data_IF_854834847928
#
_entry.id   IF_854834847928
#
_cell.length_a   1.000
_cell.length_b   1.000
_cell.length_c   1.000
_cell.angle_alpha   90.00
_cell.angle_beta   90.00
_cell.angle_gamma   90.00
#
_symmetry.space_group_name_H-M   'P 1'
#
loop_
_entity.id
_entity.type
_entity.pdbx_description
1 polymer ?
#
# COMPACT_ATOMS: atom_id res chain seq x y z
N UNK A 1 4.23 7.10 -28.38
CA UNK A 1 3.41 8.27 -28.08
C UNK A 1 3.34 8.41 -26.90
N UNK A 2 3.04 9.52 -26.40
CA UNK A 2 2.29 9.58 -24.83
C UNK A 2 0.27 10.11 -24.72
N UNK A 3 0.29 10.60 -26.20
CA UNK A 3 -0.73 10.58 -26.14
C UNK A 3 -1.93 8.77 -26.53
N UNK A 4 -1.12 8.55 -27.89
CA UNK A 4 -1.72 6.69 -27.55
C UNK A 4 -2.05 5.87 -26.07
N UNK A 5 -1.23 6.37 -25.29
CA UNK A 5 -1.15 5.95 -24.00
C UNK A 5 -2.09 6.46 -23.52
N UNK A 6 -2.59 7.56 -23.48
CA UNK A 6 -3.51 8.44 -22.48
C UNK A 6 -4.75 8.31 -22.89
N UNK A 7 -4.84 8.19 -24.36
CA UNK A 7 -6.15 7.66 -25.03
C UNK A 7 -6.63 6.01 -24.85
N UNK A 8 -5.30 5.41 -24.39
CA UNK A 8 -5.84 3.74 -23.69
C UNK A 8 -5.81 4.26 -22.77
N UNK A 9 -5.57 4.74 -21.53
CA UNK A 9 -5.95 4.83 -20.70
C UNK A 9 -7.25 5.19 -20.04
N UNK A 10 -7.93 6.77 -20.37
CA UNK A 10 -9.28 6.65 -21.00
C UNK A 10 -9.93 5.39 -21.76
N UNK A 11 -9.32 4.90 -22.49
CA UNK A 11 -10.70 3.68 -22.89
C UNK A 11 -10.56 3.25 -21.36
N UNK A 12 -9.41 2.26 -20.98
CA UNK A 12 -9.73 1.64 -19.97
C UNK A 12 -10.45 2.05 -18.63
N UNK A 13 -10.49 3.59 -18.10
CA UNK A 13 -11.20 3.89 -17.44
C UNK A 13 -13.18 3.63 -17.89
N UNK A 14 -13.20 3.42 -19.01
CA UNK A 14 -14.84 2.51 -19.11
C UNK A 14 -14.71 1.18 -18.51
N UNK A 15 -13.96 -0.01 -18.41
CA UNK A 15 -13.35 -0.91 -17.97
C UNK A 15 -14.60 -1.49 -16.68
N UNK A 16 -14.42 -0.04 -16.37
CA UNK A 16 -15.24 -0.55 -14.83
C UNK A 16 -16.57 0.54 -14.42
N UNK A 17 -17.54 -0.08 -13.80
CA UNK A 17 -18.72 1.41 -13.61
C UNK A 17 -17.64 2.56 -13.56
N UNK A 18 -18.70 3.65 -13.23
CA UNK A 18 -18.39 4.89 -12.91
C UNK A 18 -18.56 4.42 -11.33
N UNK A 19 -17.62 5.58 -10.49
CA UNK A 19 -17.51 5.55 -9.27
C UNK A 19 -17.04 4.40 -8.73
N UNK A 20 -16.13 3.38 -9.17
CA UNK A 20 -15.37 2.15 -8.96
C UNK A 20 -14.71 2.87 -7.77
N UNK A 21 -14.67 1.64 -7.19
CA UNK A 21 -13.48 2.58 -5.69
C UNK A 21 -12.33 1.43 -6.24
N UNK A 22 -10.85 1.88 -5.93
CA UNK A 22 -9.98 1.59 -5.79
C UNK A 22 -8.71 1.88 -4.72
N UNK A 23 -8.19 0.62 -3.90
CA UNK A 23 -7.89 0.77 -3.20
C UNK A 23 -6.03 1.02 -3.11
N UNK A 24 -5.46 1.93 -3.42
CA UNK A 24 -3.94 2.09 -4.37
C UNK A 24 -3.00 2.19 -2.73
N UNK A 25 -2.38 1.41 -3.09
CA UNK A 25 -0.63 2.05 -2.04
C UNK A 25 0.51 1.30 -2.73
N UNK A 26 1.56 1.99 -2.66
CA UNK A 26 3.12 1.28 -3.06
C UNK A 26 2.87 -0.08 -1.88
N UNK A 27 3.37 -1.16 -2.28
CA UNK A 27 4.01 -2.32 -1.43
C UNK A 27 4.11 -2.29 0.18
N UNK A 28 3.53 -2.91 0.56
CA UNK A 28 4.40 -2.73 1.92
C UNK A 28 3.76 -1.44 3.12
N UNK A 29 2.51 -0.59 2.24
CA UNK A 29 1.69 0.07 3.38
C UNK A 29 0.41 0.09 4.15
N UNK A 30 0.63 -1.52 4.24
CA UNK A 30 -0.17 -1.93 5.11
C UNK A 30 -2.33 -2.05 4.51
N UNK A 31 -1.67 -2.28 2.84
CA UNK A 31 -3.24 -2.29 2.35
C UNK A 31 -4.16 -3.66 3.19
N UNK A 32 -3.29 -5.02 3.12
CA UNK A 32 -3.48 -5.92 3.51
C UNK A 32 -4.53 -6.13 5.40
N UNK A 33 -3.95 -4.78 6.12
CA UNK A 33 -4.50 -4.59 7.47
C UNK A 33 -5.89 -3.99 7.33
N UNK A 34 -6.28 -2.98 6.24
CA UNK A 34 -6.71 -1.98 6.07
C UNK A 34 -8.03 -2.70 5.28
N UNK A 35 -7.86 -3.38 4.14
CA UNK A 35 -8.95 -4.45 3.57
C UNK A 35 -9.12 -5.33 4.72
N UNK A 36 -8.62 -6.13 5.21
CA UNK A 36 -9.27 -7.04 6.39
C UNK A 36 -10.34 -6.60 7.43
N UNK A 37 -10.15 -5.15 7.56
CA UNK A 37 -10.96 -4.44 8.63
C UNK A 37 -12.31 -4.12 7.36
N UNK A 38 -11.63 -3.97 6.13
CA UNK A 38 -13.14 -3.26 5.50
C UNK A 38 -14.02 -4.68 4.99
N UNK A 39 -13.33 -6.13 4.98
CA UNK A 39 -13.93 -6.99 4.31
C UNK A 39 -14.88 -7.51 5.67
N UNK A 40 -14.24 -6.76 7.31
CA UNK A 40 -15.16 -7.52 7.97
C UNK A 40 -15.95 -6.61 8.37
N UNK A 41 -16.17 -5.40 8.17
CA UNK A 41 -17.46 -4.25 8.29
C UNK A 41 -18.49 -4.94 7.75
N UNK A 42 -17.54 -5.54 5.82
CA UNK A 42 -19.13 -5.79 4.52
C UNK A 42 -19.41 -6.84 5.37
N UNK A 43 -18.61 -7.52 5.87
CA UNK A 43 -19.54 -8.61 6.25
C UNK A 43 -20.45 -8.97 7.65
N UNK A 44 -20.23 -8.06 8.69
CA UNK A 44 -21.47 -7.25 9.33
C UNK A 44 -22.11 -6.82 9.40
N UNK A 45 -22.23 -5.82 8.25
CA UNK A 45 -23.45 -5.34 7.38
C UNK A 45 -24.18 -5.82 6.98
N UNK A 46 -23.62 -7.24 6.26
CA UNK A 46 -23.87 -8.42 4.75
C UNK A 46 -24.18 -7.43 3.31
N UNK A 47 -22.96 -6.39 3.51
CA UNK A 47 -23.13 -5.78 2.51
C UNK A 47 -22.13 -6.54 1.19
N UNK A 48 -22.89 -6.72 -0.01
CA UNK A 48 -22.49 -7.46 -0.89
C UNK A 48 -22.01 -6.41 -2.40
N UNK A 49 -22.57 -5.38 -2.15
CA UNK A 49 -22.36 -4.58 -3.68
C UNK A 49 -21.46 -3.74 -3.83
N UNK A 50 -20.45 -3.59 -2.19
CA UNK A 50 -19.44 -2.34 -2.27
C UNK A 50 -17.92 -3.74 -2.87
N UNK A 51 -17.57 -3.67 -3.74
CA UNK A 51 -16.79 -4.06 -4.15
C UNK A 51 -14.73 -3.13 -4.21
N UNK A 52 -14.31 -3.34 -3.59
CA UNK A 52 -12.86 -2.19 -3.54
C UNK A 52 -11.82 -2.38 -4.66
N UNK A 53 -11.33 -2.48 -5.00
CA UNK A 53 -10.40 -3.02 -6.56
C UNK A 53 -9.09 -2.70 -5.59
N UNK A 54 -7.97 -3.45 -5.18
CA UNK A 54 -6.83 -3.58 -4.85
C UNK A 54 -5.89 -3.12 -5.94
N UNK A 55 -5.24 -2.65 -5.80
CA UNK A 55 -3.90 -2.49 -6.85
C UNK A 55 -2.88 -1.91 -5.82
N UNK A 56 -1.57 -2.41 -6.60
CA UNK A 56 -0.45 -1.01 -6.05
C UNK A 56 0.00 -0.60 -7.61
N UNK A 57 -0.53 -0.58 -8.99
CA UNK A 57 -0.49 0.85 -9.69
C UNK A 57 0.85 0.29 -10.20
N UNK A 58 1.55 -0.96 -10.54
CA UNK A 58 2.56 -1.36 -11.49
C UNK A 58 4.15 -0.60 -10.34
N UNK A 59 3.58 0.12 -8.77
CA UNK A 59 4.67 0.33 -8.11
C UNK A 59 5.30 -1.38 -7.64
N UNK A 60 5.02 -2.84 -7.97
CA UNK A 60 4.97 -3.72 -7.50
C UNK A 60 6.78 -4.16 -8.03
N UNK A 61 7.68 -4.87 -6.80
CA UNK A 61 8.83 -5.25 -7.45
C UNK A 61 9.18 -6.70 -7.53
N UNK A 62 7.94 -7.27 -7.26
CA UNK A 62 8.16 -9.15 -7.51
C UNK A 62 6.75 -9.27 -6.50
N UNK A 63 5.71 -10.44 -7.03
CA UNK A 63 4.94 -10.84 -6.67
C UNK A 63 5.38 -12.15 -6.09
N UNK A 64 4.15 -12.37 -4.72
CA UNK A 64 4.66 -13.95 -3.87
C UNK A 64 4.96 -14.80 -4.93
N UNK A 65 4.17 -15.22 -6.07
CA UNK A 65 4.54 -16.48 -7.01
C UNK A 65 6.42 -15.92 -7.53
N UNK A 66 7.05 -15.16 -7.40
CA UNK A 66 8.27 -14.94 -7.79
C UNK A 66 8.30 -13.79 -9.06
N UNK A 67 7.05 -13.49 -10.18
CA UNK A 67 7.21 -12.90 -11.61
C UNK A 67 7.80 -11.83 -10.88
N UNK A 68 8.43 -11.06 -11.29
CA UNK A 68 9.16 -9.68 -11.66
C UNK A 68 8.78 -8.99 -12.73
N UNK A 69 7.88 -8.17 -12.48
CA UNK A 69 7.05 -7.18 -13.40
C UNK A 69 8.17 -6.37 -14.11
N UNK A 70 7.99 -5.67 -15.63
CA UNK A 70 9.13 -4.89 -15.88
C UNK A 70 9.12 -3.53 -14.89
N UNK A 71 10.00 -3.49 -14.31
CA UNK A 71 10.23 -1.86 -13.19
C UNK A 71 9.89 -0.63 -13.24
N UNK A 72 10.82 -0.48 -15.14
CA UNK A 72 10.16 0.76 -15.87
C UNK A 72 8.99 1.36 -16.16
N UNK A 73 8.00 0.00 -16.34
CA UNK A 73 6.26 0.52 -16.03
C UNK A 73 5.76 1.39 -15.66
N UNK A 74 6.52 1.69 -14.18
CA UNK A 74 5.97 3.15 -12.98
C UNK A 74 6.67 4.29 -13.68
N UNK A 75 7.83 4.14 -14.74
CA UNK A 75 8.11 5.86 -14.81
C UNK A 75 7.90 5.78 -15.86
N UNK A 76 7.61 4.88 -17.23
CA UNK A 76 6.80 5.27 -18.34
C UNK A 76 5.40 5.96 -18.58
N UNK A 77 4.77 5.80 -17.82
CA UNK A 77 3.56 6.34 -17.54
C UNK A 77 2.78 7.26 -16.63
N UNK A 78 3.10 8.68 -16.82
CA UNK A 78 2.81 9.65 -15.67
C UNK A 78 2.08 9.76 -15.25
N UNK A 79 0.66 9.65 -16.46
CA UNK A 79 -0.79 10.40 -15.87
C UNK A 79 -1.53 8.66 -15.95
N UNK A 80 -2.41 9.25 -14.75
CA UNK A 80 -3.41 8.22 -14.05
C UNK A 80 -4.79 8.20 -14.87
N UNK A 81 -5.22 8.44 -16.23
CA UNK A 81 -6.26 8.60 -16.59
C UNK A 81 -7.08 7.48 -16.54
N UNK A 82 -6.58 6.45 -16.71
CA UNK A 82 -7.35 5.03 -16.03
C UNK A 82 -8.26 5.11 -14.96
N UNK A 83 -8.23 6.07 -13.96
CA UNK A 83 -8.92 6.48 -12.54
C UNK A 83 -9.40 7.33 -12.74
N UNK A 84 -10.02 7.86 -14.13
CA UNK A 84 -10.74 9.56 -14.62
C UNK A 84 -12.13 9.24 -14.02
N UNK A 85 -12.59 8.03 -13.54
CA UNK A 85 -13.99 7.82 -13.44
C UNK A 85 -14.38 7.11 -12.34
N UNK A 86 -12.95 6.64 -11.51
CA UNK A 86 -13.26 6.16 -10.31
C UNK A 86 -12.76 6.79 -8.94
N UNK A 87 -13.16 6.24 -8.05
CA UNK A 87 -12.68 7.19 -6.85
C UNK A 87 -11.66 6.57 -6.21
N UNK A 88 -10.43 6.81 -5.36
CA UNK A 88 -9.51 6.63 -5.34
C UNK A 88 -9.21 6.67 -3.43
N UNK A 89 -8.97 5.45 -2.69
CA UNK A 89 -8.31 5.56 -1.49
C UNK A 89 -6.99 5.33 -1.42
N UNK A 90 -6.21 6.53 -1.78
CA UNK A 90 -4.91 6.51 -1.56
C UNK A 90 -4.01 6.31 0.14
N UNK A 91 -3.61 4.89 0.65
CA UNK A 91 -3.35 4.05 1.49
C UNK A 91 -1.42 4.92 1.61
N UNK A 92 -1.05 5.85 2.26
CA UNK A 92 0.09 6.42 2.60
C UNK A 92 0.71 5.68 3.52
N UNK A 93 1.92 5.46 3.65
CA UNK A 93 2.79 4.99 5.08
C UNK A 93 4.21 5.89 4.77
N UNK A 94 5.13 5.92 5.80
CA UNK A 94 6.41 6.66 6.25
C UNK A 94 7.49 5.95 4.68
N UNK A 95 7.63 6.33 3.88
CA UNK A 95 8.47 5.88 2.87
C UNK A 95 9.43 5.00 3.13
N UNK A 96 10.05 5.22 4.96
CA UNK A 96 11.25 4.75 5.29
C UNK A 96 10.70 3.42 6.11
N UNK A 97 9.75 3.07 6.84
CA UNK A 97 8.94 2.02 6.93
C UNK A 97 8.69 1.03 5.78
N UNK A 98 8.35 1.53 4.70
CA UNK A 98 7.77 0.75 3.72
C UNK A 98 9.45 0.48 3.32
N UNK A 99 10.77 1.08 2.67
CA UNK A 99 11.88 0.30 2.08
C UNK A 99 12.74 -0.91 2.90
N UNK A 100 12.54 -0.36 4.31
CA UNK A 100 13.05 -1.75 5.59
C UNK A 100 12.11 -2.87 5.15
N UNK A 101 10.64 -2.97 4.82
CA UNK A 101 9.93 -3.50 5.00
C UNK A 101 9.93 -4.30 3.52
N UNK A 102 10.19 -3.58 2.39
CA UNK A 102 10.06 -4.14 1.53
C UNK A 102 11.52 -4.94 0.95
N UNK A 103 12.56 -4.64 1.72
CA UNK A 103 14.08 -5.78 1.91
C UNK A 103 12.98 -7.09 2.18
N UNK A 104 12.49 -7.15 3.29
CA UNK A 104 12.06 -8.55 3.46
C UNK A 104 11.00 -9.46 2.68
N UNK A 105 10.42 -8.58 1.77
CA UNK A 105 9.62 -9.17 0.91
C UNK A 105 10.23 -9.09 -0.19
N UNK A 106 11.19 -8.53 -0.78
CA UNK A 106 11.92 -8.85 -1.66
C UNK A 106 12.63 -10.48 -1.79
N UNK A 107 13.78 -10.12 -0.50
CA UNK A 107 14.68 -11.05 0.25
C UNK A 107 13.65 -12.26 0.54
N UNK A 108 12.89 -12.81 0.35
CA UNK A 108 12.36 -13.29 1.46
C UNK A 108 10.85 -14.09 1.37
N UNK A 109 10.50 -13.16 0.84
CA UNK A 109 8.58 -13.49 0.34
C UNK A 109 8.43 -13.71 -0.87
N UNK A 110 8.70 -14.23 -1.70
CA UNK A 110 8.98 -15.00 -2.79
C UNK A 110 9.49 -15.87 -3.27
N UNK A 111 8.56 -16.88 -4.30
CA UNK A 111 9.52 -17.81 -4.77
C UNK A 111 10.56 -18.08 -5.56
N UNK A 112 10.72 -16.49 -6.19
CA UNK A 112 12.68 -16.55 -6.77
C UNK A 112 12.84 -15.57 -6.04
N UNK A 113 12.80 -15.12 -4.76
CA UNK A 113 13.92 -13.84 -4.25
C UNK A 113 14.79 -13.26 -4.94
N UNK A 114 15.25 -11.90 -4.84
CA UNK A 114 16.27 -10.89 -4.83
C UNK A 114 17.63 -11.22 -4.06
N UNK A 115 18.62 -11.33 -4.97
CA UNK A 115 19.99 -11.31 -3.62
C UNK A 115 20.32 -10.04 -3.94
N UNK A 116 20.20 -9.49 -2.36
CA UNK A 116 21.21 -8.40 -2.24
C UNK A 116 22.44 -8.60 -1.25
N UNK A 117 23.13 -8.08 -1.27
CA UNK A 117 24.38 -8.08 -0.50
C UNK A 117 24.13 -7.60 0.70
N UNK A 118 23.41 -6.48 0.89
CA UNK A 118 22.98 -5.44 2.36
C UNK A 118 21.90 -5.21 1.95
N UNK A 119 21.17 -4.79 3.58
CA UNK A 119 19.75 -3.56 3.40
C UNK A 119 20.10 -2.36 2.29
N UNK A 120 21.38 -2.06 2.88
CA UNK A 120 22.13 -0.57 2.57
C UNK A 120 22.33 -0.94 0.35
N UNK A 121 22.82 -1.92 0.14
CA UNK A 121 22.14 -2.02 -1.28
C UNK A 121 20.94 -1.97 -1.58
N UNK A 122 19.72 -2.57 -1.24
CA UNK A 122 18.45 -2.18 -1.59
C UNK A 122 18.43 -1.07 -1.38
N UNK A 123 18.26 0.00 -0.07
CA UNK A 123 17.99 1.35 -0.37
C UNK A 123 18.45 2.24 -1.44
N UNK A 124 19.80 2.14 -1.68
CA UNK A 124 20.86 2.86 -2.59
C UNK A 124 20.39 2.61 -3.89
N UNK A 125 19.59 1.23 -4.42
CA UNK A 125 19.39 0.83 -5.54
C UNK A 125 18.79 1.68 -6.49
N UNK A 126 18.85 2.17 -7.72
CA UNK A 126 18.71 3.25 -8.88
C UNK A 126 16.98 2.62 -9.02
N UNK A 127 16.93 1.27 -9.25
CA UNK A 127 15.73 0.48 -10.17
C UNK A 127 14.46 0.87 -8.81
N UNK A 128 15.03 0.16 -8.09
CA UNK A 128 14.27 -0.88 -6.95
C UNK A 128 14.13 0.12 -5.30
N UNK A 129 15.15 0.89 -5.15
CA UNK A 129 15.57 1.40 -3.50
C UNK A 129 14.60 3.07 -3.49
N UNK A 130 14.94 3.57 -2.48
CA UNK A 130 13.94 4.72 -2.15
C UNK A 130 13.55 6.01 -2.65
N UNK A 131 14.09 5.92 -4.25
CA UNK A 131 13.41 6.89 -4.71
C UNK A 131 12.14 5.99 -5.48
N UNK A 132 12.38 5.16 -5.75
CA UNK A 132 10.80 4.48 -6.47
C UNK A 132 9.69 4.88 -5.60
N UNK A 133 9.73 5.27 -4.32
CA UNK A 133 8.85 4.72 -3.71
C UNK A 133 8.57 6.54 -3.36
N UNK A 134 8.98 7.59 -3.32
CA UNK A 134 8.98 8.72 -3.43
C UNK A 134 8.94 8.94 -4.73
N UNK A 135 9.23 8.36 -5.67
CA UNK A 135 8.53 8.87 -7.32
C UNK A 135 6.75 7.98 -7.21
N UNK A 136 6.75 7.00 -7.03
CA UNK A 136 5.87 6.51 -6.79
C UNK A 136 4.63 7.88 -6.27
N UNK A 137 4.98 7.83 -4.84
CA UNK A 137 4.35 9.15 -3.77
C UNK A 137 3.82 10.26 -4.74
N UNK A 138 4.53 11.07 -5.09
CA UNK A 138 4.85 12.16 -6.36
C UNK A 138 3.44 11.84 -7.67
N UNK A 139 3.72 10.70 -7.88
CA UNK A 139 2.83 11.01 -8.83
C UNK A 139 1.77 11.02 -9.07
N UNK A 140 1.55 10.09 -7.78
CA UNK A 140 -0.25 9.96 -7.19
C UNK A 140 -0.28 11.08 -6.57
N UNK A 141 0.23 12.48 -5.86
CA UNK A 141 0.18 13.84 -5.51
C UNK A 141 -0.08 14.47 -7.05
N UNK A 142 0.64 14.19 -7.76
CA UNK A 142 0.38 14.88 -9.40
C UNK A 142 -0.47 14.83 -10.16
N UNK A 143 -1.36 13.29 -9.44
CA UNK A 143 -2.60 12.71 -10.43
C UNK A 143 -3.90 13.03 -9.59
N UNK A 144 -3.93 13.36 -8.58
CA UNK A 144 -4.60 12.80 -7.19
C UNK A 144 -6.27 14.00 -7.30
N UNK A 145 -6.01 14.50 -8.65
CA UNK A 145 -7.57 15.44 -9.12
C UNK A 145 -7.70 14.49 -10.27
N UNK A 146 -7.65 13.65 -11.18
CA UNK A 146 -8.16 13.14 -12.39
C UNK A 146 -8.81 12.02 -11.54
N UNK A 147 -9.42 11.37 -10.42
CA UNK A 147 -10.32 10.22 -9.86
C UNK A 147 -11.24 11.53 -9.89
N UNK A 148 -12.80 11.08 -9.67
CA UNK A 148 -14.02 12.20 -9.71
C UNK A 148 -13.77 11.94 -7.90
N UNK A 149 -13.21 11.22 -7.23
CA UNK A 149 -12.84 11.63 -5.67
C UNK A 149 -11.70 10.88 -5.20
N UNK A 150 -10.93 11.47 -3.73
CA UNK A 150 -9.83 11.10 -3.42
C UNK A 150 -9.83 11.35 -2.14
N UNK A 151 -9.34 10.52 -1.87
CA UNK A 151 -8.87 10.42 -0.37
C UNK A 151 -7.73 9.71 0.13
N UNK A 152 -6.70 10.75 0.73
CA UNK A 152 -5.71 10.19 1.42
C UNK A 152 -5.84 9.93 2.87
N UNK A 153 -5.45 8.57 3.07
CA UNK A 153 -5.36 8.03 4.12
C UNK A 153 -3.53 7.62 4.61
N UNK A 154 -3.62 8.29 6.47
CA UNK A 154 -2.13 7.63 6.89
C UNK A 154 -2.44 6.24 7.45
N UNK A 155 -1.34 5.24 7.41
CA UNK A 155 -0.87 4.13 8.05
C UNK A 155 -0.95 4.53 9.50
N UNK A 156 0.10 5.64 9.29
CA UNK A 156 0.25 6.16 11.27
C UNK A 156 -1.11 6.37 11.67
N UNK A 157 -2.08 7.02 10.80
CA UNK A 157 -3.18 7.23 11.67
C UNK A 157 -4.23 6.56 11.56
N UNK A 158 -4.17 5.15 10.79
CA UNK A 158 -5.18 3.93 11.27
C UNK A 158 -4.65 3.09 12.14
N UNK A 159 -3.08 3.57 12.75
CA UNK A 159 -2.56 2.80 13.82
C UNK A 159 -3.03 3.94 15.20
N UNK A 160 -3.65 5.01 15.30
CA UNK A 160 -3.95 5.71 16.29
C UNK A 160 -5.33 5.46 16.76
N UNK A 161 -5.94 4.48 16.46
CA UNK A 161 -7.17 4.26 16.55
C UNK A 161 -8.30 4.35 15.64
N UNK A 162 -9.75 4.34 15.79
CA UNK A 162 -11.02 3.98 14.82
C UNK A 162 -10.91 5.52 13.76
N UNK A 163 -10.54 6.65 14.21
CA UNK A 163 -10.97 7.64 13.26
C UNK A 163 -10.78 7.68 12.48
N UNK A 164 -9.60 7.42 11.50
CA UNK A 164 -9.20 7.40 10.09
C UNK A 164 -10.07 6.55 9.83
N UNK A 165 -9.96 5.16 10.38
CA UNK A 165 -11.41 4.12 9.55
C UNK A 165 -12.36 4.39 9.49
N UNK A 166 -12.69 5.23 10.34
CA UNK A 166 -14.37 5.73 10.31
C UNK A 166 -14.43 6.96 9.42
N UNK A 167 -13.51 8.06 8.61
CA UNK A 167 -12.99 8.62 7.48
C UNK A 167 -13.11 7.70 6.12
N UNK A 168 -12.72 6.53 5.85
CA UNK A 168 -12.77 5.76 5.42
C UNK A 168 -14.15 5.27 4.95
N UNK A 169 -14.86 4.52 6.11
CA UNK A 169 -16.12 4.22 5.84
C UNK A 169 -16.85 5.36 5.35
N UNK A 170 -17.09 6.51 6.38
CA UNK A 170 -17.62 7.45 5.07
C UNK A 170 -17.21 7.86 4.12
N UNK A 171 -16.30 7.45 3.85
CA UNK A 171 -15.63 8.22 1.87
C UNK A 171 -16.12 6.68 1.34
N UNK A 172 -16.30 5.61 1.54
CA UNK A 172 -17.56 4.49 1.15
C UNK A 172 -18.99 4.89 0.93
N UNK A 173 -19.30 5.70 1.72
CA UNK A 173 -20.82 6.09 2.20
C UNK A 173 -21.43 4.73 3.11
N UNK A 174 -20.43 4.50 3.97
CA UNK A 174 -20.80 2.96 4.89
C UNK A 174 -21.26 3.79 6.68
N UNK A 175 -22.71 3.96 7.08
CA UNK A 175 -22.95 3.78 7.83
C UNK A 175 -22.81 2.38 9.06
N UNK A 176 -22.09 2.85 10.14
CA UNK A 176 -22.18 1.66 11.07
C UNK A 176 -21.95 2.45 12.25
N UNK A 177 -22.48 1.92 13.73
CA UNK A 177 -22.35 2.06 14.98
C UNK A 177 -20.43 2.12 15.61
N UNK A 178 -20.17 3.35 15.91
CA UNK A 178 -18.83 3.37 16.78
C UNK A 178 -18.60 2.04 17.52
N UNK A 179 -19.46 1.54 18.13
CA UNK A 179 -19.36 0.25 18.72
C UNK A 179 -18.83 -1.11 18.26
N UNK A 180 -19.22 -1.38 17.09
CA UNK A 180 -18.76 -2.27 15.70
C UNK A 180 -17.62 -2.18 14.77
N UNK A 181 -17.50 -0.85 14.69
CA UNK A 181 -16.23 -0.09 14.22
C UNK A 181 -15.12 -0.62 14.97
N UNK A 182 -15.67 -0.29 16.45
CA UNK A 182 -13.76 -0.60 17.85
C UNK A 182 -14.14 -2.14 17.91
N UNK A 183 -15.07 -2.72 18.18
CA UNK A 183 -14.80 -4.10 18.06
C UNK A 183 -13.95 -4.69 16.43
N UNK A 184 -14.28 -4.29 15.63
CA UNK A 184 -13.58 -4.93 14.49
C UNK A 184 -12.39 -4.51 14.00
N UNK A 185 -11.93 -3.20 14.92
CA UNK A 185 -10.72 -2.44 15.25
C UNK A 185 -9.93 -3.27 16.07
N UNK A 186 -10.27 -3.48 17.14
CA UNK A 186 -9.66 -4.71 18.01
C UNK A 186 -9.79 -5.84 17.59
N UNK A 187 -10.28 -6.75 16.90
CA UNK A 187 -9.76 -8.43 16.26
C UNK A 187 -9.32 -7.94 15.24
N UNK A 188 -8.63 -6.90 14.48
CA UNK A 188 -7.79 -6.52 13.63
C UNK A 188 -6.32 -6.11 14.08
N UNK A 189 -6.17 -6.21 15.49
CA UNK A 189 -5.05 -6.16 16.35
C UNK A 189 -3.80 -6.47 15.20
N UNK A 190 -2.38 -6.16 15.37
CA UNK A 190 -1.41 -7.05 14.42
C UNK A 190 -1.08 -7.99 14.75
N UNK A 191 -1.21 -8.44 16.61
CA UNK A 191 -1.28 -9.66 17.58
C UNK A 191 -1.86 -10.77 16.80
N UNK A 192 -3.35 -10.73 16.80
CA UNK A 192 -4.57 -11.57 16.06
C UNK A 192 -4.10 -11.49 14.85
N UNK A 193 -3.83 -10.49 13.69
CA UNK A 193 -3.42 -11.11 12.75
C UNK A 193 -2.11 -11.84 12.29
N UNK A 194 -1.08 -11.40 13.08
CA UNK A 194 -0.15 -12.69 13.17
C UNK A 194 -0.06 -13.51 13.02
N UNK A 195 -1.19 -14.29 14.43
CA UNK A 195 -1.75 -15.08 15.15
C UNK A 195 -2.16 -16.25 13.71
N UNK A 196 -3.32 -15.44 13.09
CA UNK A 196 -4.29 -15.70 12.14
C UNK A 196 -3.46 -16.46 10.56
N UNK A 197 -2.60 -15.44 10.75
CA UNK A 197 -1.41 -15.73 9.30
C UNK A 197 -1.11 -16.93 9.86
N UNK A 198 0.01 -16.87 10.94
CA UNK A 198 0.94 -18.30 11.44
C UNK A 198 -0.05 -19.17 11.51
N UNK A 199 -1.60 -19.38 11.57
CA UNK A 199 -2.62 -20.31 11.56
C UNK A 199 -3.07 -20.82 10.40
N UNK A 200 -2.20 -20.18 8.93
CA UNK A 200 -3.06 -20.02 7.41
C UNK A 200 -4.49 -20.09 7.41
N UNK A 201 -4.91 -19.14 7.91
CA UNK A 201 -6.56 -18.67 8.39
C UNK A 201 -6.70 -17.35 7.29
N UNK A 202 -5.69 -17.00 7.40
CA UNK A 202 -6.21 -15.64 6.18
C UNK A 202 -6.26 -16.27 4.71
N UNK A 203 -7.11 -15.77 4.05
CA UNK A 203 -8.20 -16.51 2.66
C UNK A 203 -6.75 -14.89 1.89
N UNK A 204 -6.01 -15.47 0.86
CA UNK A 204 -5.38 -15.01 -0.27
C UNK A 204 -3.85 -14.80 0.30
N UNK A 205 -3.19 -15.15 1.06
CA UNK A 205 -1.78 -15.14 1.53
C UNK A 205 -1.10 -15.94 1.01
N UNK A 206 -0.21 -16.24 0.76
CA UNK A 206 1.12 -17.21 0.54
C UNK A 206 1.69 -17.10 1.48
N UNK A 207 1.81 -18.75 2.02
CA UNK A 207 2.34 -18.67 3.23
C UNK A 207 3.77 -19.37 2.91
N UNK A 208 4.72 -18.11 3.20
CA UNK A 208 6.26 -18.39 3.08
C UNK A 208 7.54 -18.96 4.34
N UNK A 209 6.36 -18.86 5.40
CA UNK A 209 7.38 -19.52 6.80
C UNK A 209 6.55 -19.02 8.05
N UNK A 210 6.84 -18.92 9.37
CA UNK A 210 6.40 -18.32 10.73
C UNK A 210 7.17 -17.65 10.93
N UNK A 211 8.49 -17.64 10.28
CA UNK A 211 9.45 -16.71 11.13
C UNK A 211 9.49 -15.35 10.73
N UNK A 212 9.61 -14.41 11.55
CA UNK A 212 8.74 -12.48 11.88
C UNK A 212 9.18 -12.22 10.06
N UNK A 213 9.96 -12.49 9.68
CA UNK A 213 10.99 -11.76 8.50
C UNK A 213 9.83 -12.35 7.21
N UNK A 214 9.21 -13.35 7.72
CA UNK A 214 8.64 -14.52 6.23
C UNK A 214 7.05 -13.68 6.55
N UNK A 215 6.47 -13.47 7.50
CA UNK A 215 5.24 -12.89 7.76
C UNK A 215 5.13 -11.63 6.86
N UNK A 216 3.84 -11.40 6.76
CA UNK A 216 2.66 -9.72 5.80
C UNK A 216 2.90 -9.17 7.02
N UNK A 217 2.89 -9.27 8.64
CA UNK A 217 2.48 -8.59 9.77
C UNK A 217 3.97 -8.73 10.13
N UNK A 218 4.66 -7.93 10.04
CA UNK A 218 6.14 -8.16 10.51
C UNK A 218 5.87 -7.15 11.89
N UNK A 219 6.78 -6.47 12.28
CA UNK A 219 6.20 -5.06 13.45
C UNK A 219 5.09 -4.56 13.71
N UNK A 220 4.52 -4.03 12.58
CA UNK A 220 2.94 -3.10 12.64
C UNK A 220 3.11 -2.23 13.67
N UNK A 221 4.09 -0.91 13.73
CA UNK A 221 4.33 0.01 14.44
C UNK A 221 4.95 0.89 13.41
N UNK A 222 4.94 1.87 13.79
CA UNK A 222 5.28 3.31 13.13
C UNK A 222 7.05 3.57 13.37
N UNK A 223 7.81 3.93 12.64
CA UNK A 223 9.57 3.79 12.83
C UNK A 223 10.06 2.69 13.06
N UNK A 224 9.47 1.61 12.58
CA UNK A 224 10.14 0.42 12.56
C UNK A 224 11.55 0.19 11.64
N UNK A 225 11.69 1.04 10.83
CA UNK A 225 13.00 1.38 10.03
C UNK A 225 13.93 1.65 10.67
N UNK A 226 14.13 1.80 12.05
CA UNK A 226 15.02 2.12 13.42
C UNK A 226 15.75 0.98 13.45
N UNK A 227 15.11 0.43 13.05
CA UNK A 227 15.74 -1.53 14.09
C UNK A 227 16.48 -2.14 12.89
N UNK A 228 16.07 -1.57 11.45
CA UNK A 228 16.47 -2.76 10.22
C UNK A 228 17.53 -1.60 9.42
N UNK A 229 17.50 -0.16 9.79
CA UNK A 229 18.27 0.62 8.63
C UNK A 229 19.32 1.35 9.26
N UNK A 230 20.48 1.27 8.75
CA UNK A 230 22.03 2.22 9.65
C UNK A 230 21.42 3.66 9.70
N UNK A 231 22.34 4.46 10.85
CA UNK A 231 22.27 5.85 10.45
C UNK A 231 22.47 6.60 8.77
N UNK A 232 23.30 5.88 8.14
CA UNK A 232 23.64 6.60 6.64
C UNK A 232 22.35 5.84 6.02
N UNK A 233 21.64 4.84 5.58
CA UNK A 233 20.51 4.59 5.27
C UNK A 233 19.62 5.75 5.56
N UNK A 234 19.22 5.99 7.31
CA UNK A 234 18.22 6.90 7.34
C UNK A 234 18.60 8.54 6.93
N UNK A 235 19.95 8.61 6.85
CA UNK A 235 19.94 9.97 6.59
C UNK A 235 20.13 10.28 5.14
N UNK A 236 19.94 9.02 4.09
CA UNK A 236 20.26 9.11 3.09
C UNK A 236 18.63 9.29 2.73
N UNK A 237 17.64 8.14 3.29
CA UNK A 237 16.19 8.24 3.03
C UNK A 237 15.69 9.92 3.64
N UNK A 238 15.83 10.48 4.92
CA UNK A 238 15.57 11.56 4.97
C UNK A 238 15.61 12.73 4.05
N UNK A 239 17.37 12.67 3.17
CA UNK A 239 17.70 13.44 2.65
C UNK A 239 16.82 13.71 1.12
N UNK A 240 16.31 12.52 -0.07
CA UNK A 240 15.36 11.87 -0.50
C UNK A 240 13.31 12.21 -0.23
N UNK A 241 13.48 12.42 1.04
CA UNK A 241 12.64 12.11 1.47
C UNK A 241 12.12 13.82 1.24
N UNK A 242 13.11 14.85 1.11
CA UNK A 242 13.10 16.48 1.02
C UNK A 242 12.10 16.61 -0.10
N UNK A 243 12.55 15.47 -1.29
CA UNK A 243 12.07 15.55 -2.88
C UNK A 243 10.35 15.20 -2.38
N UNK A 244 9.81 14.76 -1.75
CA UNK A 244 7.98 14.30 -1.25
C UNK A 244 7.71 15.49 -1.54
N UNK A 245 6.46 15.43 -1.57
CA UNK A 245 5.41 16.55 -1.98
C UNK A 245 4.75 16.86 -0.50
N UNK A 246 4.76 18.05 -0.05
CA UNK A 246 4.30 18.39 1.42
C UNK A 246 3.06 17.97 1.92
N UNK A 247 1.25 17.54 0.54
CA UNK A 247 0.75 16.84 1.08
C UNK A 247 0.73 15.63 1.68
N UNK A 248 1.76 14.90 1.84
CA UNK A 248 1.49 13.94 2.64
C UNK A 248 2.44 14.05 3.83
N UNK A 249 2.90 15.26 4.41
CA UNK A 249 3.77 15.72 5.72
C UNK A 249 4.07 14.54 6.61
N UNK A 250 5.07 13.91 5.72
CA UNK A 250 6.31 13.11 6.15
C UNK A 250 7.15 13.84 6.77
N UNK A 251 7.51 15.10 6.42
CA UNK A 251 8.81 15.90 6.41
C UNK A 251 8.29 16.57 8.27
#
# INVERSE_FOLDING_TARGET
>A
MIFYRNFKDFVLSFKYPYGKVFLVSYPNSGRSWLNYMLLNVLKTLEIQDINIQLTHDQSEIILENGFKPDPLLLYKYPNRYKYLRSRVIFLARDPRDIIASNFYQVTNRSKFPFNFDSISDFVKHDVYGFKRIIYFYNLWNNNKNIPVDFKLVKYENLLNGIDEFKKVLSFLNIKINDDIVSNIYMESSADKMRKKEKENTLDGITHFGTELDKLKVRHATKGSFRNDLSNNDILYCNNEMKKLSSFFKYF
#
